data_IF_081423235855
#
_entry.id   IF_081423235855
#
_cell.length_a   1.000
_cell.length_b   1.000
_cell.length_c   1.000
_cell.angle_alpha   90.00
_cell.angle_beta   90.00
_cell.angle_gamma   90.00
#
_symmetry.space_group_name_H-M   'P 1'
#
loop_
_entity.id
_entity.type
_entity.pdbx_description
1 polymer ?
#
# COMPACT_ATOMS: atom_id res chain seq x y z
N UNK A 1 -6.09 18.17 -16.08
CA UNK A 1 -4.88 17.40 -15.27
C UNK A 1 -4.37 18.15 -14.46
N UNK A 2 -4.71 18.42 -13.49
CA UNK A 2 -3.39 18.84 -12.45
C UNK A 2 -1.60 18.85 -12.75
N UNK A 3 -0.90 19.83 -12.58
CA UNK A 3 -0.25 19.94 -12.81
C UNK A 3 0.55 19.25 -12.08
N UNK A 4 0.94 17.76 -12.69
CA UNK A 4 2.21 16.81 -11.89
C UNK A 4 2.97 17.67 -11.16
N UNK A 5 3.32 18.61 -11.95
CA UNK A 5 4.60 19.63 -11.43
C UNK A 5 4.71 20.00 -10.21
N UNK A 6 3.98 20.75 -9.61
CA UNK A 6 3.79 21.35 -8.64
C UNK A 6 3.65 20.45 -7.12
N UNK A 7 3.33 19.03 -7.67
CA UNK A 7 3.67 18.24 -6.45
C UNK A 7 5.49 17.61 -6.39
N UNK A 8 5.82 17.84 -7.59
CA UNK A 8 6.99 16.97 -7.49
C UNK A 8 8.43 17.93 -6.89
N UNK A 9 8.96 17.61 -5.64
CA UNK A 9 9.78 18.19 -4.69
C UNK A 9 10.72 17.53 -5.42
N UNK A 10 12.52 18.70 -5.70
CA UNK A 10 13.47 18.33 -5.88
C UNK A 10 14.67 18.19 -5.41
N UNK A 11 14.33 18.63 -4.21
CA UNK A 11 15.03 18.82 -2.02
C UNK A 11 14.50 17.43 -2.00
N UNK A 12 15.22 16.43 -1.84
CA UNK A 12 15.00 14.96 -0.88
C UNK A 12 15.92 14.53 -0.63
N UNK A 13 15.94 13.51 0.39
CA UNK A 13 17.06 12.98 1.39
C UNK A 13 18.00 11.58 0.42
N UNK A 14 18.68 12.26 -0.17
CA UNK A 14 19.78 11.27 -0.99
C UNK A 14 20.87 10.59 0.30
N UNK A 15 20.99 9.26 -0.07
CA UNK A 15 22.15 8.26 0.51
C UNK A 15 22.70 7.40 -0.15
N UNK A 16 24.33 7.38 0.25
CA UNK A 16 24.95 6.16 -0.75
C UNK A 16 25.02 4.93 -0.62
N UNK A 17 24.77 4.38 -1.57
CA UNK A 17 24.36 2.70 -1.13
C UNK A 17 25.60 2.02 0.36
N UNK A 18 27.12 2.95 0.21
CA UNK A 18 28.26 2.30 0.78
C UNK A 18 27.70 3.21 2.75
N UNK A 19 27.05 4.28 2.68
CA UNK A 19 26.66 4.97 4.13
C UNK A 19 26.16 3.53 4.81
N UNK A 20 26.41 3.86 6.26
CA UNK A 20 26.13 3.10 7.61
C UNK A 20 24.56 3.18 8.41
N UNK A 21 24.13 2.19 8.33
CA UNK A 21 23.07 2.80 8.69
C UNK A 21 22.84 3.43 10.08
N UNK A 22 23.82 3.66 10.50
CA UNK A 22 24.32 4.53 12.30
C UNK A 22 24.64 6.06 11.34
N UNK A 23 25.04 5.92 10.06
CA UNK A 23 25.39 7.54 9.77
C UNK A 23 24.19 7.99 9.23
N UNK A 24 22.93 7.20 8.62
CA UNK A 24 21.95 7.62 8.09
C UNK A 24 20.14 7.31 8.78
N UNK A 25 20.72 6.78 10.22
CA UNK A 25 19.50 6.78 11.34
C UNK A 25 19.58 8.37 11.59
N UNK A 26 20.18 9.62 11.24
CA UNK A 26 19.77 11.02 11.73
C UNK A 26 19.09 11.36 10.66
N UNK A 27 19.64 11.12 9.56
CA UNK A 27 18.19 11.69 8.46
C UNK A 27 16.96 11.22 8.37
N UNK A 28 16.95 9.54 8.93
CA UNK A 28 15.21 8.95 8.63
C UNK A 28 15.08 9.29 9.95
N UNK A 29 15.25 9.93 10.73
CA UNK A 29 14.81 10.35 11.79
C UNK A 29 13.87 11.45 11.14
N UNK A 30 14.36 12.38 10.59
CA UNK A 30 13.52 13.93 10.47
C UNK A 30 12.63 13.15 9.21
N UNK A 31 13.04 12.56 7.84
CA UNK A 31 12.69 12.37 6.44
C UNK A 31 11.91 11.29 6.84
N UNK A 32 11.64 10.21 7.12
CA UNK A 32 11.40 8.90 7.49
C UNK A 32 11.85 7.28 6.68
N UNK A 33 12.07 8.25 5.62
CA UNK A 33 12.87 7.60 4.22
C UNK A 33 13.85 7.97 3.59
N UNK A 34 15.01 7.68 2.65
CA UNK A 34 15.61 8.49 1.50
C UNK A 34 15.90 7.48 0.68
N UNK A 35 16.36 8.39 -0.76
CA UNK A 35 16.42 7.50 -1.66
C UNK A 35 18.37 6.95 -1.62
N UNK A 36 18.23 5.27 -2.01
CA UNK A 36 19.49 5.30 -2.17
C UNK A 36 20.32 5.11 -3.59
N UNK A 37 21.14 5.45 -4.06
CA UNK A 37 22.31 5.50 -5.08
C UNK A 37 23.33 4.89 -5.00
N UNK A 38 23.92 3.97 -5.79
CA UNK A 38 25.13 3.84 -6.28
C UNK A 38 26.19 4.25 -7.25
N UNK A 39 26.92 5.15 -7.26
CA UNK A 39 27.76 5.74 -8.03
C UNK A 39 27.20 6.16 -8.83
N UNK A 40 26.12 6.97 -8.35
CA UNK A 40 24.88 7.80 -8.87
C UNK A 40 23.97 7.16 -9.80
N UNK A 41 23.98 6.03 -9.56
CA UNK A 41 23.05 5.13 -10.33
C UNK A 41 21.44 5.24 -9.34
N UNK A 42 20.31 5.17 -9.26
CA UNK A 42 19.17 5.03 -9.10
C UNK A 42 19.21 3.65 -8.17
N UNK A 43 19.53 3.16 -6.90
CA UNK A 43 19.54 1.69 -6.11
C UNK A 43 17.81 1.45 -5.42
N UNK A 44 17.62 1.93 -5.13
CA UNK A 44 15.89 1.99 -4.41
C UNK A 44 15.57 3.05 -3.30
N UNK A 45 14.93 2.61 -2.53
CA UNK A 45 14.82 3.71 -1.09
C UNK A 45 15.19 2.73 0.10
N UNK A 46 15.17 4.00 1.15
CA UNK A 46 15.59 2.86 2.29
C UNK A 46 14.57 3.99 3.55
N UNK A 47 13.60 2.84 3.77
CA UNK A 47 12.28 3.87 5.30
C UNK A 47 13.14 3.58 6.44
N UNK A 48 12.97 3.98 7.34
CA UNK A 48 12.52 3.37 8.91
C UNK A 48 12.43 2.50 9.27
N UNK A 49 11.11 2.15 8.72
CA UNK A 49 10.51 0.78 8.95
C UNK A 49 11.47 -0.14 8.78
N UNK A 50 12.14 -0.42 7.35
CA UNK A 50 12.80 -1.27 7.14
C UNK A 50 14.35 -1.50 7.66
N UNK A 51 14.44 -0.08 7.72
CA UNK A 51 16.28 -0.01 8.49
C UNK A 51 16.20 -0.60 10.42
N UNK A 52 14.89 -0.86 10.65
CA UNK A 52 14.88 -1.28 12.52
C UNK A 52 14.46 -2.89 12.11
N UNK A 53 13.72 -3.10 10.95
CA UNK A 53 13.09 -4.63 11.11
C UNK A 53 13.95 -5.91 11.16
N UNK A 54 15.05 -5.22 11.00
CA UNK A 54 16.22 -6.54 10.64
C UNK A 54 17.17 -6.66 12.41
N UNK A 55 16.55 -5.58 13.36
CA UNK A 55 16.93 -5.80 14.44
C UNK A 55 18.64 -5.41 14.91
N UNK A 56 18.75 -3.92 16.11
CA UNK A 56 19.40 -4.53 17.01
C UNK A 56 21.27 -4.18 16.95
N UNK A 57 21.62 -4.82 16.17
CA UNK A 57 23.10 -4.98 15.76
C UNK A 57 23.26 -4.50 14.51
N UNK A 58 23.03 -3.51 14.01
CA UNK A 58 23.44 -3.00 12.66
C UNK A 58 24.30 -1.33 12.57
N UNK A 59 24.68 -0.72 13.45
CA UNK A 59 25.17 0.32 13.49
C UNK A 59 26.16 0.29 12.13
N UNK A 60 26.82 -0.36 11.93
CA UNK A 60 27.73 -0.96 10.68
C UNK A 60 27.03 -1.66 9.24
N UNK A 61 26.41 -1.89 9.61
CA UNK A 61 25.27 -2.73 8.00
C UNK A 61 25.24 -1.31 7.30
N UNK A 62 25.31 -1.96 5.81
CA UNK A 62 25.50 -1.30 4.69
C UNK A 62 23.76 -0.52 4.26
N UNK A 63 23.90 0.38 3.83
CA UNK A 63 22.26 0.54 3.14
C UNK A 63 22.24 0.00 2.04
N UNK A 64 23.18 -0.20 1.22
CA UNK A 64 22.73 -1.56 0.31
C UNK A 64 21.38 -2.60 0.43
N UNK A 65 22.20 -3.30 2.04
CA UNK A 65 21.21 -4.23 2.11
C UNK A 65 20.05 -4.37 2.53
N UNK A 66 19.50 -2.81 2.90
CA UNK A 66 18.83 -2.36 3.65
C UNK A 66 17.40 -1.80 2.41
N UNK A 67 17.84 -1.89 1.18
CA UNK A 67 17.09 -1.47 0.16
C UNK A 67 15.75 -1.84 -0.57
N UNK A 68 15.30 -1.16 -0.68
CA UNK A 68 14.04 -2.01 -1.85
C UNK A 68 13.76 -1.44 -2.94
N UNK A 69 13.21 -1.67 -3.44
CA UNK A 69 12.96 -1.11 -5.12
C UNK A 69 11.46 -1.21 -5.20
N UNK A 70 10.51 0.26 -4.97
CA UNK A 70 9.75 0.82 -5.28
C UNK A 70 8.94 0.71 -6.66
N UNK A 71 8.21 0.66 -7.75
CA UNK A 71 7.55 0.52 -9.21
C UNK A 71 8.11 1.94 -9.12
N UNK A 72 8.79 2.07 -10.72
CA UNK A 72 9.15 3.16 -10.89
C UNK A 72 7.99 3.94 -11.86
N UNK A 73 8.28 5.58 -11.10
CA UNK A 73 6.68 6.04 -11.24
C UNK A 73 7.33 6.98 -12.24
N UNK A 74 6.13 7.48 -13.63
CA UNK A 74 6.74 8.78 -14.45
C UNK A 74 5.58 9.53 -14.16
N UNK A 75 6.29 10.91 -15.14
CA UNK A 75 4.99 12.04 -14.51
C UNK A 75 3.48 11.49 -15.63
N UNK A 76 3.39 10.72 -16.39
CA UNK A 76 2.43 10.45 -17.09
C UNK A 76 1.76 9.01 -16.42
N UNK A 77 2.39 8.90 -15.66
CA UNK A 77 1.67 7.48 -14.75
C UNK A 77 0.36 7.73 -14.08
N UNK A 78 -1.30 7.15 -14.80
CA UNK A 78 -2.24 7.24 -13.67
C UNK A 78 -2.20 7.34 -12.30
N UNK A 79 -2.90 8.33 -12.06
CA UNK A 79 -3.70 8.80 -10.62
C UNK A 79 -3.37 7.47 -9.77
N UNK A 80 -4.23 6.66 -10.23
CA UNK A 80 -4.74 5.14 -9.64
C UNK A 80 -3.40 4.06 -9.54
N UNK A 81 -2.32 4.30 -10.31
CA UNK A 81 -0.87 3.63 -10.32
C UNK A 81 -0.24 3.91 -9.72
N UNK A 82 -0.24 5.21 -9.42
CA UNK A 82 0.72 5.99 -7.84
C UNK A 82 0.16 5.70 -7.20
N UNK A 83 -1.66 6.07 -6.64
CA UNK A 83 -2.17 5.27 -5.35
C UNK A 83 -2.02 4.17 -5.37
N UNK A 84 -1.75 3.44 -6.07
CA UNK A 84 -1.50 1.77 -5.66
C UNK A 84 0.16 1.53 -5.34
N UNK A 85 1.09 2.12 -6.04
CA UNK A 85 2.50 1.87 -5.46
C UNK A 85 2.80 2.69 -4.20
N UNK A 86 2.25 3.52 -3.50
CA UNK A 86 1.83 3.91 -2.21
C UNK A 86 1.97 3.03 -1.72
N UNK A 87 0.52 2.39 -1.82
CA UNK A 87 0.13 1.18 -1.15
C UNK A 87 1.20 0.36 -0.68
N UNK A 88 1.43 -0.43 -2.44
CA UNK A 88 2.13 -1.40 -2.15
C UNK A 88 3.56 -1.06 -1.57
N UNK A 89 4.22 -0.04 -1.89
CA UNK A 89 5.06 -0.04 -1.21
C UNK A 89 5.60 0.53 0.18
N UNK A 90 4.38 0.86 0.96
CA UNK A 90 4.61 1.44 2.20
C UNK A 90 5.02 2.96 2.15
N UNK A 91 5.86 3.76 1.13
CA UNK A 91 6.56 4.37 1.25
C UNK A 91 6.33 5.98 1.50
N UNK A 92 7.17 6.75 2.19
CA UNK A 92 6.25 7.82 2.62
C UNK A 92 6.71 8.89 1.38
N UNK A 93 7.30 8.95 0.56
CA UNK A 93 7.28 9.44 -0.67
C UNK A 93 7.82 8.39 -1.92
N UNK A 94 7.52 8.66 -2.99
CA UNK A 94 7.98 7.94 -4.39
C UNK A 94 8.75 9.08 -5.22
N UNK A 95 10.08 8.48 -5.60
CA UNK A 95 10.86 8.78 -6.47
C UNK A 95 10.39 8.85 -7.77
N UNK A 96 9.90 9.66 -8.62
CA UNK A 96 9.43 10.24 -10.26
C UNK A 96 10.62 10.06 -11.23
N UNK A 97 10.70 9.39 -12.08
CA UNK A 97 12.01 9.28 -13.14
C UNK A 97 11.33 10.02 -14.45
N UNK A 98 12.27 10.09 -14.94
CA UNK A 98 12.74 10.75 -16.15
C UNK A 98 11.97 9.80 -17.39
N UNK A 99 11.21 10.26 -18.10
CA UNK A 99 10.75 9.59 -19.50
C UNK A 99 11.29 9.32 -20.22
N UNK A 100 12.67 9.67 -20.32
CA UNK A 100 13.48 10.11 -21.70
C UNK A 100 14.63 9.37 -21.02
N UNK A 101 15.03 9.26 -20.03
CA UNK A 101 16.36 9.12 -19.66
C UNK A 101 16.01 8.00 -18.50
N UNK A 102 16.00 6.68 -18.50
CA UNK A 102 16.36 5.32 -18.01
C UNK A 102 16.69 5.78 -16.91
N UNK A 103 16.54 5.56 -15.83
CA UNK A 103 16.93 5.17 -14.41
C UNK A 103 17.37 6.84 -13.60
N UNK A 104 17.18 7.88 -14.62
CA UNK A 104 16.93 9.21 -13.79
C UNK A 104 15.86 9.99 -12.89
N UNK A 105 16.22 9.98 -11.51
CA UNK A 105 15.13 10.44 -10.54
C UNK A 105 14.98 11.95 -11.02
N UNK A 106 14.16 12.46 -11.04
CA UNK A 106 13.77 13.89 -11.31
C UNK A 106 13.33 14.57 -9.85
N UNK A 107 12.72 13.89 -8.80
CA UNK A 107 12.14 14.58 -7.99
C UNK A 107 11.24 13.55 -7.35
N UNK A 108 10.97 13.42 -6.49
CA UNK A 108 9.91 12.77 -5.21
C UNK A 108 8.36 13.14 -5.20
N UNK A 109 7.55 12.27 -4.96
CA UNK A 109 6.29 12.95 -4.84
C UNK A 109 6.00 12.42 -3.21
N UNK A 110 5.74 13.74 -2.37
CA UNK A 110 5.21 12.57 -0.84
C UNK A 110 3.80 12.33 -1.08
N UNK A 111 3.40 11.14 -0.07
CA UNK A 111 1.91 10.74 0.04
C UNK A 111 1.04 11.42 0.46
N UNK A 112 1.33 12.72 1.51
CA UNK A 112 0.51 13.87 1.98
C UNK A 112 0.14 14.98 0.78
N UNK A 113 1.24 15.26 -0.03
CA UNK A 113 0.84 16.11 -1.19
C UNK A 113 0.37 15.42 -1.75
N UNK A 114 0.39 14.20 -2.88
CA UNK A 114 -0.14 12.88 -3.33
C UNK A 114 -1.64 13.29 -2.91
N UNK A 115 -2.22 13.03 -2.08
CA UNK A 115 -3.09 13.21 -1.23
C UNK A 115 -4.09 13.84 -1.34
N UNK A 116 -3.64 15.25 -1.04
CA UNK A 116 -3.78 16.47 -0.57
C UNK A 116 -4.14 17.42 -2.35
N UNK A 117 -3.61 16.79 -2.92
CA UNK A 117 -3.41 17.63 -4.29
C UNK A 117 -4.03 16.73 -5.55
N UNK A 118 -4.19 15.30 -5.59
CA UNK A 118 -4.47 14.65 -6.37
C UNK A 118 -5.84 14.09 -5.77
N UNK A 119 -6.02 13.31 -4.62
CA UNK A 119 -6.54 12.57 -4.48
C UNK A 119 -7.93 13.13 -3.91
N UNK A 120 -8.00 14.28 -2.39
CA UNK A 120 -8.74 14.66 -2.17
C UNK A 120 -9.75 15.19 -3.31
N UNK A 121 -9.80 16.04 -4.31
CA UNK A 121 -10.65 16.72 -4.98
C UNK A 121 -11.57 15.37 -5.59
N UNK A 122 -11.20 14.25 -5.93
CA UNK A 122 -11.85 13.09 -6.21
C UNK A 122 -12.90 12.52 -5.39
N UNK A 123 -12.28 13.09 -4.33
CA UNK A 123 -13.60 12.71 -2.26
C UNK A 123 -13.96 13.40 -2.03
N UNK A 124 -14.26 14.58 -2.95
CA UNK A 124 -15.17 16.01 -2.68
C UNK A 124 -16.71 15.03 -2.28
N UNK A 125 -17.46 14.97 -1.17
CA UNK A 125 -18.60 15.05 -0.69
C UNK A 125 -18.70 13.78 -0.32
N UNK A 126 -17.49 12.46 0.50
CA UNK A 126 -17.21 11.77 1.10
C UNK A 126 -17.24 11.55 2.53
N UNK A 127 -18.17 11.06 3.16
CA UNK A 127 -17.58 10.83 4.69
C UNK A 127 -16.66 10.28 5.16
N UNK A 128 -15.95 10.77 6.42
CA UNK A 128 -15.07 9.95 7.36
C UNK A 128 -15.61 8.34 7.27
N UNK A 129 -17.10 8.12 8.14
CA UNK A 129 -17.30 6.83 7.63
C UNK A 129 -17.01 5.90 6.37
N UNK A 130 -16.81 6.43 5.44
CA UNK A 130 -16.76 5.90 4.15
C UNK A 130 -15.28 5.28 4.20
N UNK A 131 -14.66 5.31 5.02
CA UNK A 131 -13.00 4.96 4.80
C UNK A 131 -12.53 5.02 6.02
N UNK A 132 -13.02 4.79 7.01
CA UNK A 132 -12.73 4.14 8.29
C UNK A 132 -12.64 2.82 8.64
N UNK A 133 -11.49 2.53 8.48
CA UNK A 133 -11.49 0.91 9.46
C UNK A 133 -12.28 0.81 10.43
N UNK A 134 -13.47 -0.10 10.82
CA UNK A 134 -13.81 -0.31 11.51
C UNK A 134 -13.60 -1.86 12.12
N UNK A 135 -12.97 -2.57 11.98
CA UNK A 135 -12.07 -3.71 12.43
C UNK A 135 -11.11 -3.06 13.60
N UNK A 136 -11.42 -2.59 14.10
CA UNK A 136 -10.74 -1.63 15.64
C UNK A 136 -9.95 -3.36 15.81
N UNK A 137 -8.52 -2.96 15.89
CA UNK A 137 -7.93 -3.83 17.24
C UNK A 137 -7.15 -3.03 18.41
N UNK A 138 -7.82 -3.71 19.47
CA UNK A 138 -7.46 -2.26 20.84
C UNK A 138 -6.44 -3.28 21.53
N UNK A 139 -5.13 -2.75 22.04
CA UNK A 139 -4.50 -3.16 23.31
C UNK A 139 -5.09 -2.37 24.43
N UNK A 140 -4.70 -2.74 25.67
CA UNK A 140 -4.58 -2.52 27.01
C UNK A 140 -3.74 -1.54 27.52
N UNK A 141 -4.01 -0.78 28.16
CA UNK A 141 -2.58 0.45 28.73
C UNK A 141 -1.84 -0.95 29.44
N UNK A 142 -1.87 -1.88 29.83
CA UNK A 142 -0.99 -2.73 30.88
C UNK A 142 -0.71 -4.17 29.86
N UNK A 143 -1.46 -3.70 28.58
CA UNK A 143 -0.37 -5.08 27.78
C UNK A 143 0.79 -4.78 27.70
N UNK A 144 1.55 -5.72 27.26
CA UNK A 144 3.01 -5.89 27.21
C UNK A 144 3.50 -5.25 25.39
N UNK A 145 4.49 -4.70 25.52
CA UNK A 145 5.03 -4.54 24.25
C UNK A 145 5.17 -5.49 23.52
N UNK A 146 5.49 -6.91 23.83
CA UNK A 146 5.61 -7.91 23.52
C UNK A 146 4.23 -8.24 22.52
N UNK A 147 3.17 -8.53 23.76
CA UNK A 147 1.57 -8.26 22.69
C UNK A 147 1.51 -7.76 21.76
N UNK A 148 2.20 -6.20 21.92
CA UNK A 148 2.03 -5.50 20.83
C UNK A 148 2.73 -5.24 19.49
N UNK A 149 4.37 -5.95 19.77
CA UNK A 149 4.51 -6.27 18.35
C UNK A 149 3.95 -7.78 17.95
N UNK A 150 3.68 -8.47 18.74
CA UNK A 150 3.08 -9.84 17.79
C UNK A 150 2.04 -9.69 17.20
N UNK A 151 0.73 -8.45 17.76
CA UNK A 151 -0.10 -7.73 16.86
C UNK A 151 0.04 -7.20 15.77
N UNK A 152 1.05 -6.21 16.23
CA UNK A 152 1.62 -5.50 14.82
C UNK A 152 1.77 -6.42 13.58
N UNK A 153 2.38 -7.73 13.79
CA UNK A 153 3.02 -8.87 12.75
C UNK A 153 1.81 -9.53 12.33
N UNK A 154 0.86 -10.29 13.10
CA UNK A 154 -0.16 -10.80 12.78
C UNK A 154 -1.06 -10.39 11.91
N UNK A 155 -1.10 -8.90 11.99
CA UNK A 155 -2.08 -7.90 11.37
C UNK A 155 -1.75 -6.89 10.22
N UNK A 156 -0.35 -7.22 10.32
CA UNK A 156 0.15 -6.74 9.29
C UNK A 156 -0.14 -4.92 8.89
N UNK A 157 -0.23 -4.25 10.90
CA UNK A 157 -0.18 -3.14 10.57
C UNK A 157 0.48 -2.50 11.70
N UNK A 158 0.82 -1.30 11.26
CA UNK A 158 2.10 -0.53 12.45
C UNK A 158 1.65 0.38 13.93
N UNK A 159 0.13 0.40 14.18
CA UNK A 159 -0.70 1.09 14.90
C UNK A 159 -1.85 0.09 15.75
N UNK A 160 -1.97 0.53 16.64
CA UNK A 160 -3.43 0.03 17.63
C UNK A 160 -3.63 0.87 18.65
N UNK A 161 -4.78 1.08 18.43
CA UNK A 161 -5.67 1.95 19.62
C UNK A 161 -5.47 1.28 20.94
N UNK A 162 -5.22 1.97 21.81
CA UNK A 162 -4.87 1.85 23.36
C UNK A 162 -6.61 2.01 24.27
N UNK A 163 -6.96 1.09 24.44
CA UNK A 163 -8.78 1.06 25.12
C UNK A 163 -8.55 0.52 26.16
N UNK A 164 -9.01 1.06 27.14
CA UNK A 164 -9.53 0.54 28.34
C UNK A 164 -10.76 1.32 29.30
N UNK A 165 -12.14 0.38 28.92
CA UNK A 165 -13.70 0.69 28.89
C UNK A 165 -13.34 2.12 28.28
N UNK A 166 -12.44 3.19 27.97
CA UNK A 166 -12.60 4.48 27.63
C UNK A 166 -11.40 4.46 26.95
N UNK A 167 -11.33 4.97 25.17
CA UNK A 167 -10.19 5.73 24.60
C UNK A 167 -9.26 6.04 25.44
N UNK A 168 -7.65 5.70 25.64
CA UNK A 168 -6.47 5.85 26.18
C UNK A 168 -5.49 6.42 25.42
N UNK A 169 -5.49 5.91 24.61
CA UNK A 169 -4.24 6.42 23.41
C UNK A 169 -4.06 5.45 22.35
N UNK A 170 -2.99 6.11 21.43
CA UNK A 170 -2.73 5.21 20.57
C UNK A 170 -1.24 4.60 20.72
N UNK A 171 -0.61 3.37 19.93
CA UNK A 171 0.68 2.99 20.35
C UNK A 171 0.99 2.49 19.07
N UNK A 172 1.77 2.64 18.23
CA UNK A 172 2.62 2.50 17.48
C UNK A 172 3.88 1.65 16.94
N UNK A 173 4.19 1.04 16.08
CA UNK A 173 5.58 0.43 16.08
C UNK A 173 6.41 1.66 16.33
N UNK A 174 6.66 2.66 15.37
CA UNK A 174 7.69 3.84 15.62
C UNK A 174 7.41 4.63 17.26
N UNK A 175 6.70 4.32 17.38
CA UNK A 175 6.49 4.45 19.47
C UNK A 175 7.93 3.51 19.77
N UNK A 176 6.94 2.33 20.17
CA UNK A 176 8.27 1.21 20.84
C UNK A 176 9.35 1.28 19.59
N UNK A 177 10.01 1.93 19.14
CA UNK A 177 11.56 1.65 18.38
C UNK A 177 12.04 2.93 19.05
N UNK A 178 11.10 3.94 18.89
CA UNK A 178 11.38 5.42 19.83
C UNK A 178 12.21 4.97 21.42
N UNK A 179 11.38 4.40 21.68
CA UNK A 179 11.44 3.99 23.09
C UNK A 179 12.88 3.22 23.06
N UNK A 180 12.93 2.41 22.16
CA UNK A 180 13.93 1.26 22.52
C UNK A 180 15.66 2.23 22.30
N UNK A 181 15.57 3.34 20.95
CA UNK A 181 16.57 3.63 20.74
C UNK A 181 16.80 4.53 21.85
N UNK A 182 16.36 5.39 22.55
CA UNK A 182 16.42 6.19 23.88
C UNK A 182 16.94 5.61 24.88
N UNK A 183 16.12 4.39 25.24
CA UNK A 183 16.77 3.83 26.75
C UNK A 183 18.11 3.27 26.58
N UNK A 184 18.87 4.18 27.27
CA UNK A 184 20.07 3.83 27.54
C UNK A 184 20.89 2.47 28.10
N UNK A 185 20.27 1.33 28.08
CA UNK A 185 20.50 0.21 28.71
C UNK A 185 19.48 -1.09 28.56
N UNK A 186 18.33 -1.27 27.61
CA UNK A 186 17.23 -2.01 27.72
C UNK A 186 17.50 -3.03 26.68
N UNK A 187 18.40 -4.28 27.46
CA UNK A 187 18.28 -5.49 27.03
C UNK A 187 17.05 -5.85 26.32
N UNK A 188 17.03 -7.00 25.04
CA UNK A 188 15.88 -7.38 24.32
C UNK A 188 14.80 -8.34 25.65
N UNK A 189 15.26 -8.40 26.47
CA UNK A 189 14.66 -9.24 27.58
C UNK A 189 13.81 -8.31 28.78
N UNK A 190 14.12 -6.92 29.14
CA UNK A 190 13.38 -6.16 29.40
C UNK A 190 12.29 -5.35 28.24
N UNK A 191 12.48 -5.76 27.05
CA UNK A 191 11.63 -4.77 26.36
C UNK A 191 10.01 -5.81 26.20
N UNK A 192 10.29 -7.03 26.46
CA UNK A 192 9.23 -7.76 26.63
C UNK A 192 7.84 -7.71 27.77
N UNK A 193 8.63 -7.11 28.69
CA UNK A 193 8.20 -7.08 29.90
C UNK A 193 7.09 -5.56 29.89
N UNK A 194 7.99 -4.10 29.10
CA UNK A 194 7.53 -3.34 28.64
C UNK A 194 5.81 -2.92 29.37
N UNK A 195 5.42 -2.32 29.16
CA UNK A 195 3.75 -2.18 28.96
C UNK A 195 3.38 -0.88 27.98
N UNK A 196 2.32 -1.28 27.30
CA UNK A 196 1.88 -0.42 26.48
C UNK A 196 1.75 1.11 26.78
N UNK A 197 1.63 1.37 27.97
CA UNK A 197 1.38 2.75 28.66
C UNK A 197 2.39 3.77 28.44
N UNK A 198 3.73 3.15 28.57
CA UNK A 198 5.10 3.38 28.52
C UNK A 198 5.57 4.43 27.29
N UNK A 199 4.57 3.93 26.15
CA UNK A 199 4.98 4.20 25.21
C UNK A 199 4.15 4.88 24.16
N UNK A 200 2.87 4.77 24.65
CA UNK A 200 1.50 4.97 24.26
C UNK A 200 1.58 6.76 23.96
N UNK A 201 1.11 7.57 22.81
CA UNK A 201 0.16 8.61 22.83
C UNK A 201 -0.67 8.44 23.52
N UNK A 202 -0.84 9.44 24.58
CA UNK A 202 -2.41 9.69 25.17
C UNK A 202 -3.27 11.26 24.21
N UNK A 203 -2.38 11.99 23.87
CA UNK A 203 -3.63 12.73 23.08
C UNK A 203 -3.73 12.39 21.71
N UNK A 204 -4.74 12.19 21.36
CA UNK A 204 -5.63 11.48 20.31
C UNK A 204 -6.46 12.22 19.57
N UNK A 205 -5.92 12.42 18.50
CA UNK A 205 -6.58 13.42 17.62
C UNK A 205 -7.53 12.61 16.86
N UNK A 206 -9.00 13.18 16.89
CA UNK A 206 -9.99 12.66 16.74
C UNK A 206 -10.69 13.26 16.21
N UNK A 207 -12.03 12.68 15.31
CA UNK A 207 -12.52 13.28 14.06
C UNK A 207 -14.19 12.34 14.07
N UNK A 208 -15.34 13.16 14.11
CA UNK A 208 -16.59 12.43 14.24
C UNK A 208 -16.60 11.87 12.75
N UNK A 209 -17.48 10.63 12.15
CA UNK A 209 -17.78 10.09 11.41
C UNK A 209 -18.48 10.82 10.29
N UNK A 210 -19.47 11.09 10.69
CA UNK A 210 -20.59 12.33 9.62
C UNK A 210 -19.63 13.08 8.94
N UNK A 211 -18.37 13.43 9.69
CA UNK A 211 -17.73 15.12 9.21
C UNK A 211 -17.45 14.43 7.58
N UNK A 212 -16.76 15.36 6.87
CA UNK A 212 -16.20 15.85 5.65
C UNK A 212 -14.95 14.96 6.01
N UNK A 213 -14.68 13.89 4.61
CA UNK A 213 -13.20 13.24 4.35
C UNK A 213 -12.41 14.31 4.53
N UNK A 214 -12.33 15.55 4.14
CA UNK A 214 -11.44 16.39 3.18
C UNK A 214 -11.11 17.16 5.00
N UNK A 215 -11.69 17.12 5.63
CA UNK A 215 -11.34 17.41 7.14
C UNK A 215 -9.82 17.02 7.77
N UNK A 216 -9.68 15.50 6.92
CA UNK A 216 -8.63 14.40 7.57
C UNK A 216 -7.21 15.63 7.00
N UNK A 217 -6.93 16.41 6.30
CA UNK A 217 -5.77 16.17 5.87
C UNK A 217 -4.85 17.40 6.45
N UNK A 218 -5.82 18.47 6.76
CA UNK A 218 -5.23 19.37 7.92
C UNK A 218 -4.62 18.52 9.53
N UNK A 219 -5.74 17.58 9.78
CA UNK A 219 -5.06 16.57 11.08
C UNK A 219 -4.08 16.35 10.70
N UNK A 220 -3.45 15.21 9.60
CA UNK A 220 -2.40 15.01 9.39
C UNK A 220 -1.20 16.33 8.88
N UNK A 221 -1.36 16.67 8.27
CA UNK A 221 -0.63 18.07 8.33
C UNK A 221 -0.22 18.71 9.86
N UNK A 222 -1.42 19.82 10.08
CA UNK A 222 -1.07 20.64 11.57
C UNK A 222 -0.80 19.98 12.65
N UNK A 223 -1.65 18.92 12.94
CA UNK A 223 -1.03 17.97 13.87
C UNK A 223 0.06 16.50 14.08
N UNK A 224 0.60 16.61 12.60
CA UNK A 224 1.66 15.63 12.11
C UNK A 224 1.29 14.20 12.67
N UNK A 225 0.35 13.71 12.30
CA UNK A 225 -0.23 12.55 12.64
C UNK A 225 -0.41 11.55 11.26
N UNK A 226 -0.11 10.67 11.54
CA UNK A 226 -0.34 9.15 10.77
C UNK A 226 -1.24 8.12 10.63
N UNK A 227 -2.28 8.88 11.42
CA UNK A 227 -3.53 8.26 11.73
C UNK A 227 -4.71 8.98 12.44
N UNK A 228 -5.80 9.32 12.54
CA UNK A 228 -6.92 9.62 13.09
C UNK A 228 -7.89 8.58 14.03
N UNK A 229 -8.55 8.86 15.23
CA UNK A 229 -9.48 7.80 15.49
C UNK A 229 -10.81 8.30 15.21
N UNK A 230 -11.55 8.07 14.74
CA UNK A 230 -12.85 8.44 14.36
C UNK A 230 -13.64 7.72 15.12
N UNK A 231 -14.71 8.67 15.92
CA UNK A 231 -15.75 8.54 16.62
C UNK A 231 -17.03 8.45 16.13
N UNK A 232 -18.03 7.69 16.56
CA UNK A 232 -19.67 8.10 16.49
C UNK A 232 -20.48 8.32 17.90
N UNK A 233 -20.76 9.88 18.01
CA UNK A 233 -21.59 10.38 19.12
C UNK A 233 -20.37 10.08 20.14
N UNK A 234 -18.94 10.06 20.33
CA UNK A 234 -18.08 10.14 21.34
C UNK A 234 -17.51 8.30 21.55
N UNK A 235 -18.04 7.53 21.37
CA UNK A 235 -18.10 5.94 21.29
C UNK A 235 -16.60 5.70 20.54
N UNK A 236 -16.17 4.86 20.16
CA UNK A 236 -15.07 4.56 19.39
C UNK A 236 -15.61 3.89 18.54
N UNK A 237 -15.33 4.56 16.66
CA UNK A 237 -16.12 3.82 15.93
C UNK A 237 -15.01 3.08 15.14
N UNK A 238 -13.58 3.56 15.03
CA UNK A 238 -12.61 3.48 13.85
C UNK A 238 -11.49 4.10 14.16
N UNK A 239 -10.47 3.52 13.18
CA UNK A 239 -9.42 4.63 12.61
C UNK A 239 -9.32 4.92 11.03
N UNK A 240 -8.65 6.09 11.15
CA UNK A 240 -8.73 6.25 9.30
C UNK A 240 -6.99 6.47 9.55
N UNK A 241 -6.17 5.84 8.83
CA UNK A 241 -4.81 5.96 8.05
C UNK A 241 -5.02 6.82 6.34
N UNK A 242 -3.63 7.36 6.08
CA UNK A 242 -3.59 8.04 4.54
C UNK A 242 -3.42 6.37 3.75
N UNK A 243 -3.42 5.49 4.34
CA UNK A 243 -3.47 4.35 3.66
C UNK A 243 -4.80 3.82 3.31
N UNK A 244 -5.45 3.76 4.77
CA UNK A 244 -6.67 3.81 4.06
C UNK A 244 -8.02 4.17 3.14
N UNK A 245 -7.23 5.48 3.21
CA UNK A 245 -8.01 6.79 2.15
C UNK A 245 -7.31 6.08 0.53
N UNK A 246 -6.01 6.00 0.17
CA UNK A 246 -5.45 5.53 -0.98
C UNK A 246 -6.35 4.47 -1.03
N UNK A 247 -6.26 3.32 0.06
CA UNK A 247 -6.77 1.74 -0.47
C UNK A 247 -8.48 2.07 -1.51
N UNK A 248 -9.29 3.01 -0.25
CA UNK A 248 -10.51 3.25 -0.45
C UNK A 248 -10.79 4.05 -1.58
N UNK A 249 -9.82 5.46 -1.94
CA UNK A 249 -10.15 5.74 -3.27
C UNK A 249 -9.61 5.06 -4.51
N UNK A 250 -8.81 4.11 -4.59
CA UNK A 250 -8.58 3.08 -5.32
C UNK A 250 -9.36 2.11 -5.84
N UNK A 251 -10.56 1.59 -4.62
CA UNK A 251 -11.46 0.88 -4.53
C UNK A 251 -12.96 1.67 -4.98
N UNK A 252 -13.34 2.89 -4.50
CA UNK A 252 -14.15 3.73 -5.29
C UNK A 252 -13.76 4.38 -6.84
N UNK A 253 -12.67 4.40 -7.34
CA UNK A 253 -12.67 4.54 -8.12
C UNK A 253 -12.92 3.33 -9.23
N UNK A 254 -12.20 1.88 -8.51
CA UNK A 254 -12.36 1.24 -9.51
C UNK A 254 -14.18 0.91 -9.55
N UNK A 255 -14.67 0.68 -8.35
CA UNK A 255 -16.15 1.15 -8.46
C UNK A 255 -17.08 1.81 -9.18
N UNK A 256 -16.71 3.22 -9.61
CA UNK A 256 -16.97 4.20 -10.55
C UNK A 256 -16.66 3.43 -12.28
N UNK A 257 -15.85 2.72 -12.31
CA UNK A 257 -15.31 2.53 -13.48
C UNK A 257 -16.35 0.85 -14.00
N UNK A 258 -17.40 0.68 -12.93
CA UNK A 258 -18.08 -1.03 -12.80
C UNK A 258 -19.19 -0.36 -14.15
N UNK A 259 -18.99 -0.10 -14.93
CA UNK A 259 -19.98 -0.47 -15.73
C UNK A 259 -18.86 -1.63 -16.73
N UNK A 260 -17.97 -1.88 -16.19
CA UNK A 260 -17.20 -3.43 -16.56
C UNK A 260 -17.86 -4.60 -16.65
N UNK A 261 -17.57 -5.11 -17.82
CA UNK A 261 -18.22 -6.68 -17.46
C UNK A 261 -17.19 -7.83 -16.75
N UNK A 262 -16.16 -7.13 -16.46
CA UNK A 262 -14.96 -7.83 -16.28
C UNK A 262 -14.77 -7.96 -14.54
N UNK A 263 -14.56 -8.96 -14.03
CA UNK A 263 -14.23 -8.95 -12.64
C UNK A 263 -12.63 -9.81 -12.67
N UNK A 264 -11.65 -9.18 -11.72
CA UNK A 264 -10.48 -10.01 -11.75
C UNK A 264 -10.10 -10.02 -10.05
N UNK A 265 -9.61 -11.48 -9.84
CA UNK A 265 -9.63 -11.82 -8.75
C UNK A 265 -8.08 -12.08 -8.38
N UNK A 266 -7.20 -12.14 -7.85
CA UNK A 266 -5.98 -12.72 -7.56
C UNK A 266 -5.52 -13.17 -5.74
N UNK A 267 -4.94 -14.19 -5.69
CA UNK A 267 -4.04 -14.52 -4.13
C UNK A 267 -3.13 -14.65 -4.30
N UNK A 268 -2.66 -12.94 -4.69
CA UNK A 268 -1.52 -12.82 -4.73
C UNK A 268 -1.47 -10.76 -5.14
N UNK A 269 -0.49 -10.25 -4.51
CA UNK A 269 -0.24 -8.70 -4.61
C UNK A 269 0.33 -8.31 -6.10
N UNK A 270 -0.16 -7.58 -6.96
CA UNK A 270 0.53 -6.76 -8.08
C UNK A 270 -0.46 -7.08 -8.80
N UNK A 271 -1.30 -7.70 -9.12
CA UNK A 271 -2.17 -8.17 -10.75
C UNK A 271 -2.99 -6.97 -11.56
N UNK A 272 -2.65 -5.79 -10.94
CA UNK A 272 -3.51 -5.04 -12.09
C UNK A 272 -2.14 -4.79 -13.23
N UNK A 273 -2.52 -5.47 -14.33
CA UNK A 273 -1.43 -5.05 -15.35
C UNK A 273 -3.07 -4.53 -16.73
N UNK A 274 -2.98 -3.36 -17.11
CA UNK A 274 -3.59 -2.82 -18.48
C UNK A 274 -4.11 -3.82 -19.32
N UNK A 275 -2.86 -4.38 -19.85
CA UNK A 275 -2.96 -5.75 -20.92
C UNK A 275 -3.69 -7.03 -20.77
N UNK A 276 -3.14 -7.09 -19.57
CA UNK A 276 -4.41 -8.11 -18.68
C UNK A 276 -6.09 -8.35 -18.81
N UNK A 277 -6.22 -7.07 -18.62
CA UNK A 277 -7.57 -6.32 -18.94
C UNK A 277 -8.30 -6.45 -20.22
N UNK A 278 -7.06 -5.86 -21.20
CA UNK A 278 -7.45 -5.36 -22.65
C UNK A 278 -7.31 -6.63 -23.48
N UNK A 279 -6.90 -7.91 -22.30
CA UNK A 279 -6.88 -9.24 -23.39
C UNK A 279 -8.34 -10.04 -23.17
N UNK A 280 -8.74 -9.73 -21.83
CA UNK A 280 -10.37 -10.10 -21.24
C UNK A 280 -10.89 -9.18 -21.61
N UNK A 281 -11.15 -8.19 -22.36
CA UNK A 281 -12.00 -7.33 -22.94
C UNK A 281 -12.72 -8.00 -24.11
N UNK A 282 -11.54 -8.66 -24.86
CA UNK A 282 -12.04 -9.57 -25.93
C UNK A 282 -12.73 -10.75 -26.03
N UNK A 283 -13.64 -11.06 -24.85
CA UNK A 283 -14.53 -12.35 -24.05
C UNK A 283 -15.82 -11.10 -23.56
N UNK A 284 -15.36 -9.71 -23.78
CA UNK A 284 -17.21 -9.56 -22.99
C UNK A 284 -18.27 -8.63 -24.16
N UNK A 285 -17.29 -8.58 -25.67
CA UNK A 285 -18.28 -8.54 -26.76
C UNK A 285 -18.06 -9.58 -27.63
N UNK A 286 -18.32 -11.01 -27.88
CA UNK A 286 -18.36 -11.89 -28.76
C UNK A 286 -19.61 -11.98 -29.55
N UNK A 287 -20.17 -11.75 -30.67
CA UNK A 287 -20.88 -11.59 -31.24
C UNK A 287 -21.55 -10.11 -30.97
N UNK A 288 -22.96 -10.53 -30.57
CA UNK A 288 -24.16 -9.16 -30.13
C UNK A 288 -24.20 -9.06 -29.16
N UNK A 289 -23.35 -10.25 -28.22
CA UNK A 289 -23.99 -10.46 -26.59
C UNK A 289 -22.74 -9.76 -25.60
N UNK A 290 -23.25 -9.20 -24.77
CA UNK A 290 -22.59 -8.16 -23.76
C UNK A 290 -22.73 -9.65 -22.64
N UNK A 291 -21.36 -10.31 -22.38
CA UNK A 291 -20.88 -11.29 -21.47
C UNK A 291 -19.95 -10.24 -19.90
N UNK A 292 -20.67 -11.17 -19.04
CA UNK A 292 -19.62 -10.88 -18.27
C UNK A 292 -18.56 -11.86 -17.82
N UNK A 293 -17.68 -11.56 -17.59
CA UNK A 293 -16.10 -12.16 -17.28
C UNK A 293 -15.44 -12.35 -15.97
N UNK A 294 -15.17 -13.34 -15.65
CA UNK A 294 -15.07 -13.64 -14.23
C UNK A 294 -13.44 -14.04 -14.83
N UNK A 295 -12.43 -13.38 -14.39
CA UNK A 295 -10.82 -14.00 -13.93
C UNK A 295 -9.86 -14.07 -12.58
N UNK A 296 -9.89 -15.26 -12.46
CA UNK A 296 -9.10 -16.16 -10.86
C UNK A 296 -7.70 -16.25 -11.18
N UNK A 297 -6.91 -16.07 -10.40
CA UNK A 297 -5.36 -16.15 -10.99
C UNK A 297 -5.10 -16.36 -9.65
N UNK A 298 -4.33 -17.69 -9.14
CA UNK A 298 -3.49 -18.55 -8.08
C UNK A 298 -2.00 -18.60 -8.54
N UNK A 299 -1.20 -17.89 -7.58
CA UNK A 299 0.42 -18.32 -8.25
C UNK A 299 0.70 -19.41 -7.34
N UNK A 300 1.88 -20.01 -8.02
CA UNK A 300 1.88 -21.61 -7.68
C UNK A 300 3.73 -21.21 -7.59
N UNK A 301 4.33 -22.35 -6.24
CA UNK A 301 5.67 -22.16 -6.22
C UNK A 301 7.03 -22.64 -6.88
N UNK A 302 6.47 -22.52 -8.51
CA UNK A 302 7.34 -23.62 -9.20
C UNK A 302 7.67 -22.13 -9.93
N UNK A 303 8.92 -22.03 -10.62
CA UNK A 303 9.58 -21.13 -11.62
C UNK A 303 9.47 -21.40 -12.75
N UNK A 304 9.79 -20.68 -13.85
CA UNK A 304 10.42 -20.74 -15.16
C UNK A 304 11.08 -19.55 -15.63
N UNK A 305 12.39 -19.85 -16.26
CA UNK A 305 13.04 -18.82 -16.36
C UNK A 305 12.46 -17.71 -15.99
N UNK A 306 12.53 -17.18 -14.31
CA UNK A 306 12.28 -16.54 -13.61
C UNK A 306 10.52 -15.85 -13.07
N UNK A 307 9.85 -16.44 -13.94
CA UNK A 307 8.42 -16.31 -13.85
C UNK A 307 8.02 -17.00 -13.39
N UNK A 308 6.75 -16.92 -12.41
CA UNK A 308 6.18 -17.79 -11.33
C UNK A 308 5.15 -18.82 -12.58
N UNK A 309 4.76 -20.21 -12.28
CA UNK A 309 3.79 -21.18 -12.66
C UNK A 309 2.25 -20.51 -11.89
N UNK A 310 1.84 -20.23 -12.94
CA UNK A 310 0.18 -19.11 -12.63
C UNK A 310 -1.34 -19.94 -13.06
N UNK A 311 -1.59 -20.64 -12.68
CA UNK A 311 -2.91 -21.26 -12.41
C UNK A 311 -4.31 -19.55 -12.93
N UNK A 312 -4.61 -19.59 -14.17
CA UNK A 312 -5.38 -18.95 -14.38
C UNK A 312 -6.58 -19.73 -14.89
N UNK A 313 -8.21 -19.31 -13.83
CA UNK A 313 -9.10 -19.86 -13.97
C UNK A 313 -10.13 -18.56 -14.85
N UNK A 314 -10.61 -18.68 -15.53
CA UNK A 314 -12.36 -17.61 -16.61
C UNK A 314 -12.93 -17.97 -16.89
N UNK A 315 -14.17 -17.63 -16.18
CA UNK A 315 -15.18 -17.76 -16.48
C UNK A 315 -16.46 -16.57 -17.15
N UNK A 316 -16.61 -16.96 -18.65
CA UNK A 316 -17.77 -16.28 -19.51
C UNK A 316 -18.97 -16.36 -18.95
N UNK A 317 -19.84 -15.75 -18.24
CA UNK A 317 -21.20 -15.62 -18.43
C UNK A 317 -21.67 -14.95 -19.61
N UNK A 318 -22.34 -15.55 -20.10
CA UNK A 318 -23.29 -15.13 -21.53
C UNK A 318 -24.55 -15.34 -20.65
N UNK A 319 -26.04 -14.65 -21.46
CA UNK A 319 -27.43 -14.94 -20.92
C UNK A 319 -27.92 -16.59 -21.33
N UNK A 320 -27.13 -17.02 -22.05
CA UNK A 320 -27.36 -18.62 -23.04
C UNK A 320 -26.78 -19.31 -22.68
N UNK A 321 -25.32 -19.21 -21.99
CA UNK A 321 -24.20 -20.19 -21.65
C UNK A 321 -23.30 -19.72 -20.95
N UNK A 322 -22.92 -20.31 -20.05
CA UNK A 322 -21.86 -19.85 -19.33
C UNK A 322 -20.26 -20.75 -19.89
N UNK A 323 -19.18 -20.43 -19.86
CA UNK A 323 -18.09 -21.04 -20.20
C UNK A 323 -16.72 -21.00 -19.36
N UNK A 324 -16.19 -21.84 -18.99
CA UNK A 324 -15.56 -21.96 -18.10
C UNK A 324 -13.67 -22.49 -18.78
N UNK A 325 -12.55 -21.76 -18.15
CA UNK A 325 -11.44 -22.37 -18.24
C UNK A 325 -10.60 -22.36 -17.73
N UNK A 326 -10.18 -23.94 -17.17
CA UNK A 326 -8.06 -23.75 -16.40
C UNK A 326 -7.54 -23.78 -17.24
N UNK A 327 -6.16 -23.14 -17.00
CA UNK A 327 -4.83 -23.01 -17.60
C UNK A 327 -4.13 -22.68 -17.02
N UNK A 328 -2.69 -23.04 -17.43
CA UNK A 328 -1.62 -23.00 -16.51
C UNK A 328 -0.38 -22.38 -17.68
N UNK A 329 0.13 -21.39 -16.81
CA UNK A 329 0.88 -20.56 -17.93
C UNK A 329 1.92 -19.92 -17.00
N UNK A 330 3.01 -19.82 -17.31
CA UNK A 330 4.19 -19.17 -16.96
C UNK A 330 4.49 -17.54 -17.28
N UNK A 331 4.06 -16.86 -16.30
CA UNK A 331 3.33 -16.05 -15.60
C UNK A 331 2.16 -15.53 -16.00
N UNK A 332 1.50 -14.02 -15.55
CA UNK A 332 -0.10 -13.85 -15.16
C UNK A 332 -0.47 -13.45 -16.90
N UNK A 333 0.65 -12.89 -17.38
CA UNK A 333 0.13 -12.34 -19.02
C UNK A 333 -0.17 -14.00 -20.25
N UNK A 334 1.26 -14.96 -19.81
CA UNK A 334 0.64 -15.61 -20.99
C UNK A 334 -0.10 -17.14 -20.37
N UNK A 335 -0.52 -16.70 -19.03
CA UNK A 335 -1.46 -17.29 -18.76
C UNK A 335 -3.10 -17.21 -19.11
N UNK A 336 -3.40 -15.82 -19.03
CA UNK A 336 -4.44 -15.18 -19.71
C UNK A 336 -4.63 -15.37 -21.02
N UNK A 337 -3.54 -15.73 -21.70
CA UNK A 337 -3.39 -15.69 -23.15
C UNK A 337 -4.11 -16.98 -23.25
N UNK A 338 -3.46 -18.05 -23.06
CA UNK A 338 -3.48 -19.49 -23.11
C UNK A 338 -5.34 -19.18 -22.81
N UNK A 339 -6.07 -18.88 -21.50
CA UNK A 339 -7.10 -18.69 -21.33
C UNK A 339 -7.83 -18.29 -22.40
N UNK A 340 -7.52 -16.82 -22.98
CA UNK A 340 -8.65 -16.39 -24.05
C UNK A 340 -8.47 -17.26 -25.42
N UNK A 341 -7.70 -17.56 -25.57
CA UNK A 341 -7.37 -18.57 -26.83
C UNK A 341 -8.15 -19.65 -26.81
N UNK A 342 -8.55 -20.46 -25.75
CA UNK A 342 -9.49 -21.70 -25.24
C UNK A 342 -10.48 -20.91 -25.31
N UNK A 343 -11.56 -20.03 -24.46
CA UNK A 343 -12.56 -19.86 -24.66
C UNK A 343 -13.06 -19.49 -26.00
N UNK A 344 -12.42 -18.51 -26.60
CA UNK A 344 -12.35 -18.26 -28.04
C UNK A 344 -13.14 -19.33 -29.04
N UNK A 345 -12.20 -20.39 -28.78
CA UNK A 345 -12.14 -21.63 -29.76
C UNK A 345 -13.79 -22.09 -28.98
N UNK A 346 -14.18 -22.42 -27.32
CA UNK A 346 -14.96 -22.93 -27.25
C UNK A 346 -16.49 -22.04 -27.29
N UNK A 347 -16.25 -20.58 -27.69
CA UNK A 347 -17.16 -20.30 -27.86
C UNK A 347 -17.62 -19.80 -29.25
N UNK A 348 -16.44 -19.96 -30.05
CA UNK A 348 -16.69 -20.04 -31.53
C UNK A 348 -17.21 -21.46 -32.61
N UNK A 349 -17.16 -22.69 -31.18
CA UNK A 349 -18.04 -23.53 -32.07
C UNK A 349 -19.57 -23.76 -31.48
N UNK A 350 -19.73 -22.78 -30.67
CA UNK A 350 -21.38 -22.33 -30.54
C UNK A 350 -21.82 -21.50 -31.66
N UNK A 351 -22.44 -22.23 -32.47
CA UNK A 351 -23.34 -21.24 -33.82
C UNK A 351 -24.22 -19.93 -32.53
N UNK A 352 -24.06 -18.81 -32.51
CA UNK A 352 -25.39 -17.61 -31.96
C UNK A 352 -26.19 -17.71 -32.54
#
# INVERSE_FOLDING_TARGET
>A
MENWESVIVKDFPIIESTETLSKVLPKLKTEKQGIVFDKGKYLGIVTRKNAIKDGINLPEEKVSNLVYKPPMIYLDTPDLDFARCFIESGAHFLPVFDSKEKNKVIGVVYRLDFLKQIVMPYLKGYKVSDFANTKIRTIGPNDTLAKALSSFQELGISKLIVFDKKLKGVVSLSNILTYFLHATQITKSNLQGALVRQVMKEDVITIDKSENISKLIPLFVDKNVSSVIVLDNGELYGIITKTDILEQFVYAMELDVKDSSIQISAKFTGLYRPDIEKKLQQLEKFGDTKNKVFAYYKMGKEKFRGLPLVNCRVRVVSPRKHFNVSVEGWGVEHATELAVQKLKRQMGDVRF
#
